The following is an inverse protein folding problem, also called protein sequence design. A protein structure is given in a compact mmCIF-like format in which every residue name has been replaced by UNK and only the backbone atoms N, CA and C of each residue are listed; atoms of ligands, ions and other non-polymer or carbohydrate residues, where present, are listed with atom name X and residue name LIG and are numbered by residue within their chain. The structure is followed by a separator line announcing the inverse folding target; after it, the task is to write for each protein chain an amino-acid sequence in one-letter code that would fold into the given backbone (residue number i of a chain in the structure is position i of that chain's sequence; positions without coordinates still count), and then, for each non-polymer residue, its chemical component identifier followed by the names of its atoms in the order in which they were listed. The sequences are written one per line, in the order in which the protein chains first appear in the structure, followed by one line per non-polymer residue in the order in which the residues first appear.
data_IF_485610867357
#
_entry.id   IF_485610867357
#
_cell.length_a   1.000
_cell.length_b   1.000
_cell.length_c   1.000
_cell.angle_alpha   90.00
_cell.angle_beta   90.00
_cell.angle_gamma   90.00
#
_symmetry.space_group_name_H-M   'P 1'
#
loop_
_entity.id
_entity.type
_entity.pdbx_description
1 polymer ?
#
# COMPACT_ATOMS: atom_id res chain seq x y z
N UNK A 1 37.33 -29.94 23.05
CA UNK A 1 36.06 -29.75 23.45
C UNK A 1 35.44 -28.18 23.32
N UNK A 2 34.68 -28.35 22.31
CA UNK A 2 34.47 -27.27 21.69
C UNK A 2 33.20 -26.85 21.56
N UNK A 3 32.14 -25.77 22.17
CA UNK A 3 31.28 -25.06 22.05
C UNK A 3 31.09 -24.16 22.78
N UNK A 4 31.09 -23.38 21.18
CA UNK A 4 30.86 -22.24 21.34
C UNK A 4 29.30 -22.04 21.31
N UNK A 5 28.49 -21.92 22.19
CA UNK A 5 27.16 -21.62 22.25
C UNK A 5 26.78 -19.89 22.05
N UNK A 6 26.87 -20.28 20.42
CA UNK A 6 26.23 -18.86 19.83
C UNK A 6 24.65 -18.85 20.34
N UNK A 7 25.06 -17.33 21.77
CA UNK A 7 23.70 -16.85 21.84
C UNK A 7 22.98 -16.25 20.76
N UNK A 8 21.82 -16.98 20.30
CA UNK A 8 20.81 -16.68 19.24
C UNK A 8 19.75 -15.74 19.62
N UNK A 9 20.60 -14.21 19.89
CA UNK A 9 19.54 -13.33 20.11
C UNK A 9 18.62 -13.84 18.91
N UNK A 10 17.17 -13.57 19.90
CA UNK A 10 16.22 -13.55 18.58
C UNK A 10 15.37 -12.38 18.40
N UNK A 11 16.21 -11.15 18.76
CA UNK A 11 16.04 -10.02 18.37
C UNK A 11 16.46 -9.32 16.95
N UNK A 12 16.95 -10.13 15.94
CA UNK A 12 16.52 -9.71 14.39
C UNK A 12 15.70 -10.45 13.41
N UNK A 13 14.56 -10.46 13.90
CA UNK A 13 13.36 -10.42 12.69
C UNK A 13 13.99 -9.02 12.45
N UNK A 14 14.68 -8.88 11.31
CA UNK A 14 14.77 -7.82 10.14
C UNK A 14 13.47 -7.22 10.30
N UNK A 15 13.26 -6.05 11.01
CA UNK A 15 11.73 -4.62 10.38
C UNK A 15 11.22 -5.26 9.10
N UNK A 16 10.19 -6.43 8.98
CA UNK A 16 10.01 -7.06 7.56
C UNK A 16 9.27 -5.68 6.71
N UNK A 17 10.34 -5.37 6.06
CA UNK A 17 9.58 -4.44 5.19
C UNK A 17 8.65 -4.55 4.37
N UNK A 18 7.37 -4.24 5.46
CA UNK A 18 5.91 -5.07 5.02
C UNK A 18 5.52 -4.57 3.90
N UNK A 19 5.28 -5.41 2.79
CA UNK A 19 4.11 -4.89 1.80
C UNK A 19 2.93 -5.55 2.64
N UNK A 20 1.85 -4.70 2.10
CA UNK A 20 0.37 -5.25 2.27
C UNK A 20 -0.03 -4.77 1.16
N UNK A 21 -0.87 -5.76 0.91
CA UNK A 21 -1.83 -5.54 -0.37
C UNK A 21 -3.17 -5.03 0.24
N UNK A 22 -3.67 -4.01 -0.32
CA UNK A 22 -4.84 -3.33 -0.07
C UNK A 22 -6.19 -3.68 -1.51
N UNK A 23 -7.10 -3.95 -0.61
CA UNK A 23 -8.01 -4.68 -1.46
C UNK A 23 -9.62 -3.14 -0.95
N UNK A 24 -10.14 -2.47 -2.32
CA UNK A 24 -11.35 -1.77 -2.03
C UNK A 24 -12.47 -1.97 -2.94
N UNK A 25 -13.46 -1.97 -2.07
CA UNK A 25 -14.71 -2.36 -3.23
C UNK A 25 -14.54 -4.23 -3.73
N UNK A 26 -13.67 -4.89 -3.64
CA UNK A 26 -13.80 -5.91 -3.63
C UNK A 26 -12.78 -5.97 -4.64
N UNK A 27 -11.93 -5.03 -5.37
CA UNK A 27 -10.94 -4.97 -6.50
C UNK A 27 -9.34 -4.79 -5.51
N UNK A 28 -8.23 -5.01 -6.30
CA UNK A 28 -6.77 -4.74 -5.77
C UNK A 28 -6.44 -3.24 -5.70
N UNK A 29 -6.44 -2.61 -5.04
CA UNK A 29 -6.12 -1.54 -5.23
C UNK A 29 -4.58 -0.75 -5.52
N UNK A 30 -3.81 -1.55 -4.56
CA UNK A 30 -2.58 -1.19 -4.68
C UNK A 30 -1.95 -1.82 -3.76
N UNK A 31 -0.50 -1.43 -3.41
CA UNK A 31 0.65 -2.27 -2.39
C UNK A 31 0.96 -0.91 -1.55
N UNK A 32 1.14 -1.60 -0.09
CA UNK A 32 1.69 -0.40 0.61
C UNK A 32 3.26 -0.68 1.55
N UNK A 33 3.70 -0.01 1.14
CA UNK A 33 5.00 -0.55 1.44
C UNK A 33 5.53 0.65 2.49
N UNK A 34 6.33 -0.09 3.54
CA UNK A 34 6.69 0.77 4.69
C UNK A 34 7.72 1.97 4.04
N UNK A 35 7.49 3.35 4.85
CA UNK A 35 8.73 4.14 4.32
C UNK A 35 9.11 4.50 5.67
N UNK A 36 10.19 5.63 5.95
CA UNK A 36 10.78 5.66 7.54
C UNK A 36 9.93 6.63 8.14
N UNK A 37 8.89 7.37 7.45
CA UNK A 37 7.76 8.80 7.55
C UNK A 37 6.35 8.35 7.37
N UNK A 38 6.62 7.06 7.18
CA UNK A 38 4.84 6.32 6.93
C UNK A 38 4.57 4.81 5.96
N UNK A 39 3.79 5.18 4.93
CA UNK A 39 3.38 4.21 3.93
C UNK A 39 3.41 4.64 2.72
N UNK A 40 4.39 4.01 1.55
CA UNK A 40 4.01 4.48 0.50
C UNK A 40 3.18 3.41 -0.40
N UNK A 41 2.03 4.48 -0.70
CA UNK A 41 1.15 3.16 -1.62
C UNK A 41 1.50 3.70 -3.07
N UNK A 42 1.24 2.31 -3.43
CA UNK A 42 1.80 2.13 -4.94
C UNK A 42 0.36 1.16 -6.06
N UNK A 43 -0.46 2.02 -6.76
CA UNK A 43 -1.40 1.58 -7.89
C UNK A 43 -1.20 0.58 -8.38
N UNK A 44 -2.16 -0.48 -8.31
CA UNK A 44 -2.43 -1.57 -9.17
C UNK A 44 -3.44 -1.47 -10.37
N UNK A 45 -4.25 -0.41 -10.44
CA UNK A 45 -5.18 -0.04 -11.26
C UNK A 45 -5.29 1.37 -11.64
N UNK A 46 -5.53 1.90 -12.60
CA UNK A 46 -5.07 3.09 -13.21
C UNK A 46 -6.50 4.29 -12.15
N UNK A 47 -7.39 3.75 -11.72
CA UNK A 47 -8.59 3.75 -11.49
C UNK A 47 -7.71 5.06 -9.59
N UNK A 48 -6.45 4.17 -9.42
CA UNK A 48 -5.84 4.80 -8.02
C UNK A 48 -4.45 5.62 -8.17
N UNK A 49 -4.32 6.01 -9.97
CA UNK A 49 -3.07 6.81 -9.72
C UNK A 49 -3.39 8.65 -9.73
N UNK A 50 -4.15 8.79 -8.70
CA UNK A 50 -4.11 9.87 -8.05
C UNK A 50 -3.60 9.86 -6.85
N UNK A 51 -3.35 8.43 -6.39
CA UNK A 51 -2.92 8.75 -5.32
C UNK A 51 -1.40 7.21 -5.08
N UNK A 52 -1.60 7.33 -6.70
CA UNK A 52 0.40 6.28 -6.60
C UNK A 52 1.21 7.14 -6.27
N UNK A 53 2.63 6.33 -5.29
CA UNK A 53 3.35 7.34 -5.00
C UNK A 53 3.35 7.85 -3.69
N UNK A 54 1.92 8.22 -3.17
CA UNK A 54 1.49 9.03 -2.04
C UNK A 54 2.06 8.51 -0.53
N UNK A 55 2.81 9.29 0.05
CA UNK A 55 2.69 8.79 1.18
C UNK A 55 1.77 9.08 2.49
N UNK A 56 1.08 7.91 2.87
CA UNK A 56 0.32 8.21 3.91
C UNK A 56 1.23 8.23 5.60
N UNK A 57 0.30 9.17 6.64
CA UNK A 57 0.75 8.48 8.09
C UNK A 57 0.31 7.55 7.97
N UNK A 58 -0.61 6.44 8.10
CA UNK A 58 -1.22 5.38 8.08
C UNK A 58 -1.82 4.75 7.21
N UNK A 59 -2.46 3.02 7.13
CA UNK A 59 -2.83 2.48 6.52
C UNK A 59 -4.19 3.14 6.39
N UNK A 60 -4.48 3.38 7.49
CA UNK A 60 -6.06 3.70 7.47
C UNK A 60 -6.69 4.81 6.43
N UNK A 61 -5.48 5.97 6.46
CA UNK A 61 -6.19 6.95 5.78
C UNK A 61 -5.53 6.94 4.47
N UNK A 62 -4.38 5.89 3.79
CA UNK A 62 -4.52 5.20 2.97
C UNK A 62 -5.89 4.31 1.93
N UNK A 63 -6.35 3.24 3.00
CA UNK A 63 -7.40 3.24 2.62
C UNK A 63 -8.56 3.81 2.38
N UNK A 64 -8.82 5.18 3.56
CA UNK A 64 -9.82 6.29 3.31
C UNK A 64 -9.65 6.73 1.84
N UNK A 65 -8.65 6.76 1.56
CA UNK A 65 -8.46 8.14 0.12
C UNK A 65 -8.39 6.81 -1.20
N UNK A 66 -8.04 5.68 -1.14
CA UNK A 66 -8.25 4.62 -2.00
C UNK A 66 -10.34 4.25 -2.17
N UNK A 67 -10.93 4.21 -0.96
CA UNK A 67 -11.88 4.02 -0.62
C UNK A 67 -13.26 5.41 -1.50
N UNK A 68 -12.27 6.63 -1.46
CA UNK A 68 -12.81 8.05 -2.17
C UNK A 68 -12.69 7.64 -3.73
N UNK A 69 -11.59 7.46 -4.24
CA UNK A 69 -11.79 7.45 -5.44
C UNK A 69 -12.65 5.70 -6.01
N UNK A 70 -12.42 4.88 -5.35
CA UNK A 70 -13.58 3.91 -5.89
C UNK A 70 -14.98 4.06 -5.74
N UNK A 71 -15.53 5.38 -4.70
CA UNK A 71 -16.69 5.60 -4.90
C UNK A 71 -17.01 6.84 -6.03
N UNK A 72 -16.06 7.35 -6.33
CA UNK A 72 -16.02 8.60 -7.25
C UNK A 72 -16.29 7.85 -8.83
N UNK A 73 -15.39 6.89 -8.73
CA UNK A 73 -16.00 5.97 -10.03
C UNK A 73 -17.20 5.26 -10.25
N UNK A 74 -17.65 4.54 -9.16
CA UNK A 74 -18.79 4.46 -9.09
C UNK A 74 -20.07 5.46 -9.56
N UNK A 75 -19.55 6.51 -9.12
CA UNK A 75 -20.78 7.11 -9.20
C UNK A 75 -20.78 8.57 -10.43
N UNK A 76 -19.40 8.05 -11.14
CA UNK A 76 -19.33 8.91 -12.73
C UNK A 76 -18.62 7.80 -13.38
N UNK A 77 -19.24 6.70 -13.80
CA UNK A 77 -17.68 6.01 -14.84
C UNK A 77 -17.71 6.41 -15.90
N UNK A 78 -17.82 7.58 -16.79
CA UNK A 78 -17.54 8.74 -17.88
C UNK A 78 -16.46 9.67 -17.23
N UNK A 79 -16.20 9.98 -15.69
CA UNK A 79 -15.63 10.98 -15.65
C UNK A 79 -13.79 10.60 -15.45
N UNK A 80 -13.57 9.47 -15.20
CA UNK A 80 -11.95 8.47 -15.03
C UNK A 80 -11.93 8.02 -16.22
N UNK A 81 -12.14 8.25 -17.52
CA UNK A 81 -11.41 7.29 -18.55
C UNK A 81 -10.41 8.63 -18.93
N UNK A 82 -9.01 7.65 -19.26
CA UNK A 82 -7.70 8.71 -19.72
C UNK A 82 -8.70 8.65 -21.29
N UNK A 83 -8.40 10.00 -21.64
CA UNK A 83 -8.16 10.54 -23.16
C UNK A 83 -7.80 9.63 -23.68
N UNK A 84 -8.47 9.28 -25.43
CA UNK A 84 -8.05 8.88 -26.15
C UNK A 84 -6.57 9.38 -26.42
N UNK A 85 -5.42 8.63 -26.55
CA UNK A 85 -4.02 9.32 -27.34
C UNK A 85 -4.25 9.20 -28.76
#
# INVERSE_FOLDING_TARGET
MADADRSSDPSSVPASAGILVLSVAGRRAGLASRHSEGFLFHACDHLFNDIDGRLFASIGDMRIAARCLASLERLSPRALRPWPG
#
